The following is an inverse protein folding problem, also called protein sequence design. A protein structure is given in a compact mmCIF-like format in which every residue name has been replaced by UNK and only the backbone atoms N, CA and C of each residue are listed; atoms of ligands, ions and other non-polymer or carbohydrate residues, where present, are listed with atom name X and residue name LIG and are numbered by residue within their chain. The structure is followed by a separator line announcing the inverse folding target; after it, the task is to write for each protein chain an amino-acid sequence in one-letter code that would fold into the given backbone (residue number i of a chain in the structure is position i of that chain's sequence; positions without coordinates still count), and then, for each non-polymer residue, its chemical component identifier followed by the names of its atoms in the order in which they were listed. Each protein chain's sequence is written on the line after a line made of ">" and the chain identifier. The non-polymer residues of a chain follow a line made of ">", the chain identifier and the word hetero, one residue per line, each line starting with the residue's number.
data_IF_360582670209
#
_entry.id   IF_360582670209
#
_cell.length_a   1.000
_cell.length_b   1.000
_cell.length_c   1.000
_cell.angle_alpha   90.00
_cell.angle_beta   90.00
_cell.angle_gamma   90.00
#
_symmetry.space_group_name_H-M   'P 1'
#
loop_
_entity.id
_entity.type
_entity.pdbx_description
1 polymer ?
#
# COMPACT_ATOMS: atom_id res chain seq x y z
N UNK A 1 -7.57 -23.28 6.19
CA UNK A 1 -7.16 -21.80 7.24
C UNK A 1 -6.03 -21.54 6.73
N UNK A 2 -5.80 -20.06 6.30
CA UNK A 2 -4.78 -19.31 5.84
C UNK A 2 -3.66 -19.12 6.90
N UNK A 3 -2.40 -20.13 6.48
CA UNK A 3 -1.38 -20.07 7.37
C UNK A 3 -0.45 -18.53 7.29
N UNK A 4 -0.43 -18.01 8.21
CA UNK A 4 0.69 -16.87 8.24
C UNK A 4 1.33 -16.50 9.56
N UNK A 5 2.67 -15.97 9.11
CA UNK A 5 3.36 -15.40 10.09
C UNK A 5 3.05 -13.86 10.46
N UNK A 6 3.44 -13.78 11.51
CA UNK A 6 3.41 -12.15 11.90
C UNK A 6 4.90 -11.46 12.66
N UNK A 7 5.03 -10.83 11.98
CA UNK A 7 6.30 -9.46 12.53
C UNK A 7 6.11 -8.06 12.92
N UNK A 8 6.01 -7.61 14.35
CA UNK A 8 6.35 -6.73 14.14
C UNK A 8 7.99 -5.93 14.09
N UNK A 9 7.92 -5.01 13.40
CA UNK A 9 9.21 -4.36 13.08
C UNK A 9 9.53 -3.24 14.19
N UNK A 10 11.04 -2.82 14.16
CA UNK A 10 11.78 -1.77 15.45
C UNK A 10 10.56 -0.51 15.76
N UNK A 11 10.34 -0.04 13.98
CA UNK A 11 9.53 1.29 13.96
C UNK A 11 7.82 1.27 14.00
N UNK A 12 7.35 0.24 14.81
CA UNK A 12 6.24 -0.42 15.19
C UNK A 12 5.16 -0.87 13.57
N UNK A 13 5.73 -1.09 12.14
CA UNK A 13 5.31 -1.62 11.14
C UNK A 13 4.69 -3.03 11.31
N UNK A 14 3.98 -3.32 11.54
CA UNK A 14 3.60 -4.79 11.50
C UNK A 14 3.59 -5.48 10.03
N UNK A 15 4.32 -6.56 9.98
CA UNK A 15 4.21 -7.34 8.45
C UNK A 15 3.53 -8.79 8.85
N UNK A 16 2.64 -9.08 7.67
CA UNK A 16 2.28 -10.43 7.79
C UNK A 16 2.40 -10.64 6.65
N UNK A 17 2.84 -12.48 6.95
CA UNK A 17 3.38 -13.43 5.44
C UNK A 17 2.60 -14.31 5.22
N UNK A 18 2.37 -14.18 4.42
CA UNK A 18 1.93 -15.91 3.69
C UNK A 18 2.84 -16.54 2.91
N UNK A 19 3.24 -17.97 3.00
CA UNK A 19 4.12 -18.13 1.73
C UNK A 19 2.94 -19.51 1.36
N UNK A 20 2.51 -19.32 -0.05
CA UNK A 20 1.89 -20.60 -1.15
C UNK A 20 2.86 -20.68 -2.21
N UNK A 21 3.09 -21.74 -2.09
CA UNK A 21 4.16 -22.30 -3.41
C UNK A 21 3.23 -22.78 -4.61
N UNK A 22 1.97 -22.96 -4.36
CA UNK A 22 0.72 -23.45 -5.43
C UNK A 22 0.84 -22.50 -6.51
N UNK A 23 1.19 -21.27 -6.61
CA UNK A 23 1.36 -20.49 -7.81
C UNK A 23 2.28 -19.11 -7.96
N UNK A 24 3.45 -18.98 -8.92
CA UNK A 24 4.19 -18.09 -8.87
C UNK A 24 3.80 -16.76 -8.86
N UNK A 25 2.52 -16.57 -8.59
CA UNK A 25 2.34 -14.88 -8.22
C UNK A 25 2.55 -14.69 -6.82
N UNK A 26 2.55 -13.24 -6.68
CA UNK A 26 2.93 -12.06 -5.53
C UNK A 26 2.40 -11.51 -5.15
N UNK A 27 1.66 -11.17 -3.80
CA UNK A 27 0.81 -9.73 -3.85
C UNK A 27 1.57 -9.27 -2.76
N UNK A 28 1.33 -7.82 -2.88
CA UNK A 28 1.79 -7.13 -1.56
C UNK A 28 1.19 -5.85 -1.79
N UNK A 29 0.73 -5.88 -0.05
CA UNK A 29 -0.45 -4.80 0.29
C UNK A 29 -0.20 -3.92 1.36
N UNK A 30 -0.21 -3.20 1.30
CA UNK A 30 0.20 -2.02 2.38
C UNK A 30 -1.32 -1.30 2.70
N UNK A 31 -1.15 -1.02 4.09
CA UNK A 31 -2.05 -0.59 4.61
C UNK A 31 -1.82 0.78 5.80
N UNK A 32 -2.01 1.93 5.42
CA UNK A 32 -2.21 2.85 6.53
C UNK A 32 -3.40 3.20 7.27
N UNK A 33 -3.03 3.17 8.06
CA UNK A 33 -4.56 3.25 9.48
C UNK A 33 -5.02 4.92 9.78
N UNK A 34 -4.95 5.78 8.32
CA UNK A 34 -5.65 6.57 8.43
C UNK A 34 -6.11 7.11 6.60
N UNK A 35 -7.32 7.91 7.35
CA UNK A 35 -8.00 8.55 6.36
C UNK A 35 -9.13 9.75 6.33
N UNK A 36 -9.71 9.61 5.92
CA UNK A 36 -10.09 10.74 5.57
C UNK A 36 -11.07 11.72 7.05
N UNK A 37 -11.58 10.56 7.96
CA UNK A 37 -11.69 10.99 9.51
C UNK A 37 -10.77 11.64 10.17
N UNK A 38 -9.31 11.28 10.17
CA UNK A 38 -8.41 11.89 10.38
C UNK A 38 -7.59 12.97 10.02
N UNK A 39 -8.42 14.07 9.12
CA UNK A 39 -7.81 15.11 8.56
C UNK A 39 -8.43 16.04 9.33
N UNK A 40 -7.84 17.62 9.21
CA UNK A 40 -8.00 18.29 9.63
C UNK A 40 -9.49 19.15 8.85
N UNK A 41 -10.54 19.39 9.28
CA UNK A 41 -12.13 19.91 8.86
C UNK A 41 -11.94 21.16 7.87
N UNK A 42 -10.42 22.08 8.19
CA UNK A 42 -10.31 22.87 7.02
C UNK A 42 -8.65 22.42 6.37
N UNK A 43 -8.68 21.26 6.50
CA UNK A 43 -8.04 20.88 5.63
C UNK A 43 -8.21 18.96 5.09
N UNK A 44 -9.02 19.44 4.02
CA UNK A 44 -9.58 17.62 3.75
C UNK A 44 -9.09 17.13 2.06
N UNK A 45 -9.14 16.31 2.36
CA UNK A 45 -8.60 15.65 1.50
C UNK A 45 -7.01 14.99 1.15
N UNK A 46 -6.21 15.30 2.17
CA UNK A 46 -4.67 14.89 2.12
C UNK A 46 -4.60 13.61 2.07
N UNK A 47 -5.15 12.56 2.32
CA UNK A 47 -5.32 11.28 2.49
C UNK A 47 -5.18 10.77 1.05
N UNK A 48 -6.53 11.17 0.42
CA UNK A 48 -6.73 10.77 -1.01
C UNK A 48 -5.23 11.32 -1.78
N UNK A 49 -5.11 12.57 -1.61
CA UNK A 49 -3.61 13.19 -2.37
C UNK A 49 -2.95 12.52 -2.11
N UNK A 50 -2.38 12.16 -1.09
CA UNK A 50 -1.22 11.31 -0.75
C UNK A 50 -1.31 9.82 -1.64
N UNK A 51 -2.31 9.22 -1.37
CA UNK A 51 -2.67 7.94 -2.79
C UNK A 51 -2.27 8.39 -3.45
N UNK A 52 -2.88 9.52 -4.53
CA UNK A 52 -2.36 9.54 -5.60
C UNK A 52 -0.55 10.27 -5.99
N UNK A 53 -0.17 10.75 -5.28
CA UNK A 53 0.98 10.59 -4.88
C UNK A 53 2.13 9.94 -5.55
N UNK A 54 1.95 8.76 -4.36
CA UNK A 54 2.23 7.30 -4.58
C UNK A 54 2.41 6.66 -6.12
N UNK A 55 1.02 6.95 -6.97
CA UNK A 55 1.67 6.45 -7.97
C UNK A 55 2.79 7.79 -9.29
N UNK A 56 3.24 8.79 -8.46
CA UNK A 56 3.81 9.76 -9.18
C UNK A 56 5.16 9.65 -9.53
N UNK A 57 5.67 8.52 -8.88
CA UNK A 57 7.30 8.42 -8.51
C UNK A 57 7.61 8.36 -7.56
N UNK A 58 8.93 8.30 -7.47
CA UNK A 58 10.26 9.23 -6.30
C UNK A 58 11.43 9.59 -6.80
N UNK A 59 12.50 9.89 -6.23
CA UNK A 59 13.97 10.26 -6.66
C UNK A 59 14.28 9.47 -7.58
N UNK A 60 14.03 8.17 -6.70
CA UNK A 60 15.15 6.99 -7.72
C UNK A 60 13.96 6.16 -8.39
N UNK A 61 12.23 6.53 -8.32
CA UNK A 61 11.45 5.52 -9.64
C UNK A 61 11.10 6.92 -10.13
N UNK A 62 10.81 7.06 -11.37
CA UNK A 62 10.34 7.98 -11.85
C UNK A 62 8.82 8.03 -12.31
N UNK A 63 9.18 6.56 -12.86
CA UNK A 63 7.73 5.81 -12.79
C UNK A 63 7.10 4.69 -12.45
N UNK A 64 6.38 4.51 -11.34
CA UNK A 64 6.06 3.36 -10.63
C UNK A 64 5.11 2.13 -12.05
N UNK A 65 4.72 2.54 -12.53
CA UNK A 65 3.69 1.56 -13.33
C UNK A 65 4.64 0.75 -14.44
N UNK A 66 5.71 1.41 -15.06
CA UNK A 66 6.24 0.91 -15.82
C UNK A 66 7.00 -0.18 -14.78
N UNK A 67 7.90 0.28 -14.14
CA UNK A 67 8.64 -0.79 -13.04
C UNK A 67 7.27 -2.40 -12.68
N UNK A 68 6.35 -2.41 -12.66
CA UNK A 68 5.31 -3.10 -12.24
C UNK A 68 4.92 -3.86 -13.51
N UNK A 69 4.64 -3.23 -14.29
CA UNK A 69 3.49 -3.74 -15.93
C UNK A 69 4.75 -4.38 -16.54
N UNK A 70 6.67 -3.67 -16.26
CA UNK A 70 7.37 -4.16 -16.82
C UNK A 70 7.80 -6.36 -16.48
N UNK A 71 7.24 -6.13 -14.69
CA UNK A 71 7.14 -7.45 -14.10
C UNK A 71 5.80 -8.47 -14.25
N UNK A 72 4.67 -7.87 -15.42
CA UNK A 72 3.42 -8.47 -15.76
C UNK A 72 2.80 -8.39 -14.39
N UNK A 73 2.75 -7.51 -13.45
CA UNK A 73 1.79 -7.07 -12.43
C UNK A 73 0.65 -5.85 -12.91
N UNK A 74 -0.02 -5.63 -12.07
CA UNK A 74 -1.16 -5.02 -11.58
C UNK A 74 -1.18 -3.98 -10.62
N UNK A 75 -1.54 -2.83 -10.16
CA UNK A 75 -1.50 -2.29 -9.09
C UNK A 75 -2.94 -0.86 -8.90
N UNK A 76 -3.17 -1.30 -7.59
CA UNK A 76 -4.31 -0.59 -7.55
C UNK A 76 -3.91 0.12 -6.31
N UNK A 77 -4.81 1.16 -5.93
CA UNK A 77 -5.12 1.84 -4.09
C UNK A 77 -6.49 2.45 -3.92
N UNK A 78 -6.87 2.79 -2.77
CA UNK A 78 -7.92 3.50 -2.32
C UNK A 78 -7.78 4.17 -1.19
N UNK A 79 -8.29 4.89 -0.53
CA UNK A 79 -8.87 5.92 0.43
C UNK A 79 -9.91 5.91 0.99
N UNK A 80 -10.19 5.19 2.34
CA UNK A 80 -11.84 5.59 2.68
C UNK A 80 -11.67 7.03 4.19
N UNK A 81 -12.80 6.29 4.86
CA UNK A 81 -12.80 7.12 5.88
C UNK A 81 -11.61 6.73 6.89
N UNK A 82 -11.50 5.66 7.23
CA UNK A 82 -11.06 5.10 7.83
C UNK A 82 -9.05 4.63 7.86
N UNK A 83 -8.82 4.23 6.22
CA UNK A 83 -7.77 4.10 5.86
C UNK A 83 -7.23 4.34 4.71
N UNK A 84 -5.67 4.19 3.94
CA UNK A 84 -5.28 3.96 2.67
C UNK A 84 -4.95 3.03 2.82
N UNK A 85 -5.32 2.36 1.47
CA UNK A 85 -4.45 0.89 1.08
C UNK A 85 -3.49 0.76 -0.21
#
# INVERSE_FOLDING_TARGET
>A
MIKFTRHTLDNGLTMICNTDTSTPFVSVNILYKVGARDEDPNRTGFAHLFEHLMFGGSKHIADYDYHVQKAGGDSNAFTNNDYTN
#
